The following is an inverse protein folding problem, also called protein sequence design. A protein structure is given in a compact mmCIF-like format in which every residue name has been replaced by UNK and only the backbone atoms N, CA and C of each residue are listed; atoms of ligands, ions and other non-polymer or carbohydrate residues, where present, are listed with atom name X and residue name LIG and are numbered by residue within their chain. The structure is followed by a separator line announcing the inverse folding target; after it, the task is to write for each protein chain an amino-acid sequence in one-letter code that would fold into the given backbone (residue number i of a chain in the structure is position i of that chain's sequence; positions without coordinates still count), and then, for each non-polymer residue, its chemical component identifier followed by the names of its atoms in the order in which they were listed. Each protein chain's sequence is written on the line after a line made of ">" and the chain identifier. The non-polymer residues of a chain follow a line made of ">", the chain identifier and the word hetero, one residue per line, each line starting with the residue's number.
data_IF_426932448626
#
_entry.id   IF_426932448626
#
_cell.length_a   1.000
_cell.length_b   1.000
_cell.length_c   1.000
_cell.angle_alpha   90.00
_cell.angle_beta   90.00
_cell.angle_gamma   90.00
#
_symmetry.space_group_name_H-M   'P 1'
#
loop_
_entity.id
_entity.type
_entity.pdbx_description
1 polymer ?
#
# COMPACT_ATOMS: atom_id res chain seq x y z
N UNK A 1 -18.80 -7.80 -47.40
CA UNK A 1 -18.91 -6.36 -47.70
C UNK A 1 -19.68 -5.89 -46.89
N UNK A 2 -21.08 -6.57 -46.06
CA UNK A 2 -22.02 -5.73 -45.45
C UNK A 2 -21.16 -5.32 -43.71
N UNK A 3 -20.51 -6.19 -43.25
CA UNK A 3 -19.34 -5.54 -41.77
C UNK A 3 -19.08 -4.39 -42.23
N UNK A 4 -18.57 -3.97 -43.53
CA UNK A 4 -17.66 -2.52 -44.00
C UNK A 4 -18.75 -1.56 -43.55
N UNK A 5 -20.19 -1.78 -44.09
CA UNK A 5 -21.09 -0.78 -44.48
C UNK A 5 -21.92 -0.50 -42.82
N UNK A 6 -22.17 -1.89 -42.39
CA UNK A 6 -22.73 -1.90 -40.64
C UNK A 6 -21.54 -0.41 -40.30
N UNK A 7 -20.27 -0.78 -39.77
CA UNK A 7 -19.43 0.36 -38.96
C UNK A 7 -19.54 1.23 -39.57
N UNK A 8 -19.69 1.78 -40.94
CA UNK A 8 -19.90 3.17 -41.27
C UNK A 8 -20.92 4.15 -41.41
N UNK A 9 -22.28 3.02 -41.50
CA UNK A 9 -23.75 3.54 -41.09
C UNK A 9 -23.69 3.91 -39.16
N UNK A 10 -23.04 2.83 -38.31
CA UNK A 10 -22.75 3.17 -37.10
C UNK A 10 -21.93 4.83 -36.78
N UNK A 11 -20.87 4.84 -37.37
CA UNK A 11 -20.05 5.86 -37.21
C UNK A 11 -20.37 7.22 -38.03
N UNK A 12 -21.28 6.82 -39.19
CA UNK A 12 -22.03 7.89 -39.65
C UNK A 12 -23.43 8.80 -39.11
N UNK A 13 -23.81 8.62 -38.10
CA UNK A 13 -24.70 8.27 -37.60
C UNK A 13 -25.97 8.28 -38.49
N UNK A 14 -26.21 7.41 -39.20
CA UNK A 14 -27.66 6.96 -39.92
C UNK A 14 -28.29 5.95 -39.41
N UNK A 15 -27.73 4.98 -38.19
CA UNK A 15 -28.22 4.27 -37.61
C UNK A 15 -29.73 5.35 -36.39
N UNK A 16 -28.99 6.15 -36.06
CA UNK A 16 -29.33 7.43 -34.96
C UNK A 16 -30.93 7.69 -35.89
N UNK A 17 -30.71 7.99 -37.33
CA UNK A 17 -31.79 8.30 -37.80
C UNK A 17 -32.84 8.03 -38.38
N UNK A 18 -32.71 6.63 -38.92
CA UNK A 18 -33.41 5.34 -39.10
C UNK A 18 -33.93 4.64 -38.29
N UNK A 19 -33.65 4.08 -36.81
CA UNK A 19 -34.15 3.73 -35.67
C UNK A 19 -34.92 4.72 -34.58
N UNK A 20 -35.82 4.64 -34.37
CA UNK A 20 -36.52 5.23 -33.40
C UNK A 20 -35.93 5.67 -32.31
N UNK A 21 -34.84 6.17 -31.97
CA UNK A 21 -33.70 6.28 -31.48
C UNK A 21 -33.80 7.80 -30.92
N UNK A 22 -34.34 8.60 -32.10
CA UNK A 22 -34.55 9.70 -32.12
C UNK A 22 -35.79 10.49 -30.92
N UNK A 23 -36.61 9.56 -30.86
CA UNK A 23 -37.66 9.57 -30.01
C UNK A 23 -37.35 9.24 -28.55
N UNK A 24 -35.96 8.68 -28.13
CA UNK A 24 -35.70 8.56 -27.09
C UNK A 24 -34.32 8.88 -26.82
N UNK A 25 -33.92 9.56 -27.44
CA UNK A 25 -32.52 10.77 -27.02
C UNK A 25 -32.15 10.62 -24.99
N UNK A 26 -33.30 11.29 -24.80
CA UNK A 26 -32.92 11.30 -23.51
C UNK A 26 -31.96 10.28 -22.93
N UNK A 27 -32.68 8.52 -22.99
CA UNK A 27 -32.30 7.65 -23.02
C UNK A 27 -30.75 7.50 -23.62
N UNK A 28 -30.46 7.92 -24.83
CA UNK A 28 -29.49 7.91 -25.07
C UNK A 28 -28.55 8.75 -24.15
N UNK A 29 -28.62 10.00 -24.32
CA UNK A 29 -28.20 10.94 -23.19
C UNK A 29 -27.49 10.60 -21.67
N UNK A 30 -28.65 10.01 -21.43
CA UNK A 30 -28.38 9.46 -19.96
C UNK A 30 -27.71 8.19 -20.06
N UNK A 31 -27.60 6.97 -20.77
CA UNK A 31 -26.39 6.46 -20.78
C UNK A 31 -24.89 6.58 -20.95
N UNK A 32 -25.17 7.77 -21.85
CA UNK A 32 -23.77 8.45 -22.49
C UNK A 32 -23.45 8.82 -21.02
N UNK A 33 -24.03 9.71 -20.67
CA UNK A 33 -23.46 10.51 -18.86
C UNK A 33 -23.09 9.27 -17.83
N UNK A 34 -23.74 7.85 -18.06
CA UNK A 34 -23.24 6.92 -17.02
C UNK A 34 -22.31 6.22 -17.36
N UNK A 35 -22.00 6.47 -18.48
CA UNK A 35 -20.52 5.77 -18.95
C UNK A 35 -19.50 6.72 -18.65
N UNK A 36 -19.61 8.16 -19.10
CA UNK A 36 -18.34 8.86 -18.64
C UNK A 36 -18.28 9.22 -17.29
N UNK A 37 -19.65 8.77 -15.92
CA UNK A 37 -19.37 8.46 -14.76
C UNK A 37 -18.81 7.34 -14.85
N UNK A 38 -18.83 6.14 -14.78
CA UNK A 38 -18.19 5.27 -14.91
C UNK A 38 -16.75 4.96 -15.52
N UNK A 39 -16.11 5.81 -16.46
CA UNK A 39 -14.71 5.58 -16.47
C UNK A 39 -14.17 6.52 -15.58
N UNK A 40 -14.83 7.61 -14.96
CA UNK A 40 -14.63 8.72 -14.07
C UNK A 40 -14.01 8.48 -12.79
N UNK A 41 -14.99 7.34 -12.34
CA UNK A 41 -14.62 6.70 -11.08
C UNK A 41 -13.98 4.94 -11.09
N UNK A 42 -14.24 4.32 -12.48
CA UNK A 42 -12.79 3.77 -12.36
C UNK A 42 -11.43 4.60 -11.92
N UNK A 43 -11.08 5.29 -13.02
CA UNK A 43 -10.06 6.03 -12.96
C UNK A 43 -9.66 6.23 -11.50
N UNK A 44 -10.30 7.15 -10.63
CA UNK A 44 -10.29 7.63 -9.60
C UNK A 44 -10.31 6.09 -8.25
N UNK A 45 -10.81 5.10 -8.65
CA UNK A 45 -10.58 3.80 -7.52
C UNK A 45 -9.19 3.08 -8.25
N UNK A 46 -8.55 3.30 -8.94
CA UNK A 46 -7.94 2.24 -9.59
C UNK A 46 -6.79 3.51 -9.38
N UNK A 47 -6.24 4.78 -9.55
CA UNK A 47 -5.62 5.41 -8.65
C UNK A 47 -5.22 5.42 -7.40
N UNK A 48 -6.24 4.96 -6.51
CA UNK A 48 -6.34 4.86 -4.98
C UNK A 48 -5.72 3.63 -4.80
N UNK A 49 -6.26 2.21 -5.68
CA UNK A 49 -5.58 1.15 -5.23
C UNK A 49 -3.95 0.95 -5.52
N UNK A 50 -3.56 1.90 -6.47
CA UNK A 50 -2.12 2.05 -6.92
C UNK A 50 -1.56 2.72 -5.57
N UNK A 51 -1.94 3.68 -5.24
CA UNK A 51 -0.99 4.31 -3.64
C UNK A 51 -1.09 3.40 -2.59
N UNK A 52 -2.75 2.64 -2.58
CA UNK A 52 -2.52 1.92 -1.27
C UNK A 52 -1.92 1.06 -1.48
N UNK A 53 -1.50 0.17 -2.17
CA UNK A 53 -0.58 -0.68 -2.62
C UNK A 53 1.38 -0.53 -2.31
N UNK A 54 1.36 0.80 -2.87
CA UNK A 54 2.90 1.62 -2.49
C UNK A 54 2.39 1.95 -1.21
N UNK A 55 1.61 1.90 -0.36
CA UNK A 55 1.92 2.60 0.96
C UNK A 55 2.12 1.34 2.05
N UNK A 56 1.36 0.19 1.33
CA UNK A 56 1.50 -1.20 2.04
C UNK A 56 2.82 -1.97 1.88
N UNK A 57 3.61 -1.72 0.66
CA UNK A 57 4.86 -2.22 0.37
C UNK A 57 5.01 -1.42 1.60
N UNK A 58 5.47 -0.16 1.62
CA UNK A 58 6.39 0.98 3.07
C UNK A 58 6.08 0.44 3.69
N UNK A 59 5.05 0.26 4.28
CA UNK A 59 4.66 -0.22 6.01
C UNK A 59 5.18 -1.65 5.78
N UNK A 60 5.72 -2.58 5.35
CA UNK A 60 6.32 -3.42 5.08
C UNK A 60 7.92 -3.89 5.05
N UNK A 61 8.58 -3.13 4.24
CA UNK A 61 9.85 -2.51 4.25
C UNK A 61 10.15 -1.68 5.92
N UNK A 62 8.93 -0.67 5.80
CA UNK A 62 9.65 -0.21 7.56
C UNK A 62 9.59 -1.39 8.67
N UNK A 63 8.39 -2.16 8.81
CA UNK A 63 8.15 -3.34 9.88
C UNK A 63 9.50 -4.06 9.75
N UNK A 64 10.30 -4.54 8.43
CA UNK A 64 11.18 -5.64 8.42
C UNK A 64 12.44 -4.70 9.06
N UNK A 65 12.64 -3.60 8.60
CA UNK A 65 14.01 -2.58 9.06
C UNK A 65 13.92 -2.10 10.66
N UNK A 66 12.48 -1.56 11.50
CA UNK A 66 12.57 -1.49 12.82
C UNK A 66 12.36 -3.25 13.23
N UNK A 67 12.45 -3.86 13.08
CA UNK A 67 12.04 -5.49 13.31
C UNK A 67 13.85 -5.57 13.25
N UNK A 68 14.58 -5.82 12.34
CA UNK A 68 16.49 -5.58 12.35
C UNK A 68 17.13 -4.78 13.15
N UNK A 69 16.51 -3.48 13.16
CA UNK A 69 17.18 -2.78 14.11
C UNK A 69 16.98 -3.06 15.89
N UNK A 70 16.08 -3.49 16.20
CA UNK A 70 15.29 -4.03 17.22
C UNK A 70 16.24 -4.86 17.67
N UNK A 71 16.15 -6.38 16.66
CA UNK A 71 17.00 -7.64 17.17
C UNK A 71 18.47 -6.69 17.39
N UNK A 72 19.29 -6.49 16.55
CA UNK A 72 20.10 -5.98 16.62
C UNK A 72 20.63 -5.14 18.15
N UNK A 73 19.80 -4.37 18.15
CA UNK A 73 19.91 -3.80 19.31
C UNK A 73 19.91 -4.70 20.87
N UNK A 74 19.01 -5.76 20.88
CA UNK A 74 18.34 -6.86 21.84
C UNK A 74 19.55 -7.60 21.79
N UNK A 75 20.59 -8.03 20.78
CA UNK A 75 21.74 -8.69 20.88
C UNK A 75 22.72 -7.72 21.52
N UNK A 76 22.83 -6.66 21.06
CA UNK A 76 24.01 -5.87 21.88
C UNK A 76 23.58 -5.59 23.60
N UNK A 77 22.34 -5.27 23.96
CA UNK A 77 22.00 -5.24 24.97
C UNK A 77 22.19 -6.78 25.86
N UNK A 78 22.26 -7.81 25.24
CA UNK A 78 22.70 -9.10 25.71
C UNK A 78 23.84 -9.11 27.25
N UNK A 79 23.60 -9.22 28.19
CA UNK A 79 24.46 -9.12 29.15
C UNK A 79 26.20 -9.90 28.91
N UNK A 80 26.11 -11.07 28.20
CA UNK A 80 26.86 -11.46 27.92
C UNK A 80 27.94 -11.10 26.52
N UNK A 81 27.06 -10.17 25.77
CA UNK A 81 27.65 -9.22 24.93
C UNK A 81 28.11 -7.84 25.44
N UNK A 82 27.27 -7.75 26.16
CA UNK A 82 27.86 -6.16 27.34
C UNK A 82 29.48 -6.59 27.83
N UNK A 83 29.22 -7.85 28.69
CA UNK A 83 30.22 -7.99 28.99
C UNK A 83 32.11 -8.38 27.81
N UNK A 84 31.47 -9.11 26.93
CA UNK A 84 32.24 -9.24 26.05
C UNK A 84 32.89 -7.59 25.04
N UNK A 85 32.21 -7.02 25.50
CA UNK A 85 32.76 -5.58 24.52
C UNK A 85 33.16 -4.32 25.89
N UNK A 86 32.91 -5.06 27.00
CA UNK A 86 33.55 -3.91 28.45
C UNK A 86 34.61 -4.58 28.55
N UNK A 87 35.22 -6.09 28.55
CA UNK A 87 36.50 -6.51 28.58
C UNK A 87 37.35 -6.26 26.58
N UNK A 88 36.66 -6.09 25.92
CA UNK A 88 37.66 -5.50 24.95
C UNK A 88 37.84 -3.97 24.63
N UNK A 89 36.79 -3.30 25.56
CA UNK A 89 37.50 -1.61 26.05
C UNK A 89 38.08 -1.54 27.35
N UNK A 90 38.66 -2.79 27.60
CA UNK A 90 39.72 -2.90 29.01
C UNK A 90 39.19 -2.30 30.37
N UNK A 91 37.57 -2.37 30.12
CA UNK A 91 37.15 -2.70 31.96
C UNK A 91 37.23 -3.47 32.40
N UNK A 92 37.71 -3.17 33.91
CA UNK A 92 37.82 -4.27 34.82
C UNK A 92 36.24 -4.60 35.38
N UNK A 93 35.26 -4.11 35.12
CA UNK A 93 33.73 -4.24 35.67
C UNK A 93 33.55 -5.86 35.33
N UNK A 94 32.72 -6.53 36.45
CA UNK A 94 32.38 -7.84 36.75
C UNK A 94 30.97 -7.93 37.06
N UNK A 95 30.19 -8.60 36.09
CA UNK A 95 28.84 -9.26 36.70
C UNK A 95 28.74 -9.59 38.21
N UNK A 96 28.09 -8.75 38.75
CA UNK A 96 27.22 -9.51 39.94
C UNK A 96 27.71 -10.42 40.07
N UNK A 97 27.86 -11.61 40.91
CA UNK A 97 27.52 -12.84 40.97
C UNK A 97 26.89 -13.14 42.00
N UNK A 98 26.39 -12.61 42.99
CA UNK A 98 25.50 -12.20 44.36
C UNK A 98 23.84 -11.69 43.73
N UNK A 99 22.90 -11.80 44.04
CA UNK A 99 21.67 -11.40 43.77
C UNK A 99 21.54 -9.99 44.70
N UNK A 100 20.98 -8.46 44.09
CA UNK A 100 20.75 -7.43 44.94
C UNK A 100 20.29 -7.96 46.60
N UNK A 101 20.61 -7.39 47.35
CA UNK A 101 20.26 -7.67 48.55
C UNK A 101 19.70 -6.67 49.04
N UNK A 102 18.06 -6.61 50.18
CA UNK A 102 17.78 -5.12 50.88
C UNK A 102 18.86 -4.78 52.08
N UNK A 103 18.94 -3.58 51.66
CA UNK A 103 19.64 -2.71 52.57
C UNK A 103 19.12 -2.27 53.82
N UNK A 104 18.82 -2.89 55.06
CA UNK A 104 18.32 -2.20 56.22
C UNK A 104 18.62 -1.50 56.85
N UNK A 105 18.21 -0.22 56.79
CA UNK A 105 18.89 0.67 57.46
C UNK A 105 18.58 0.34 58.94
N UNK A 106 19.18 0.20 60.12
CA UNK A 106 18.71 0.35 61.39
C UNK A 106 18.74 1.81 62.18
#
# INVERSE_FOLDING_TARGET
>A
MAKRKWVSEIMGGQILVHSGILQQMGFVIYLFALVIIYISLNFAIESKLITERHNQRELKNLKADYTGKRARLLYQSKRTEIEKKLIEYGSELKAPANPPSYIKFD
#
